data_IF_553674652650
#
_entry.id   IF_553674652650
#
_cell.length_a   1.000
_cell.length_b   1.000
_cell.length_c   1.000
_cell.angle_alpha   90.00
_cell.angle_beta   90.00
_cell.angle_gamma   90.00
#
_symmetry.space_group_name_H-M   'P 1'
#
loop_
_entity.id
_entity.type
_entity.pdbx_description
1 polymer ?
#
# COMPACT_ATOMS: atom_id res chain seq x y z
N UNK A 1 -25.28 16.63 6.05
CA UNK A 1 -24.64 17.56 4.99
C UNK A 1 -23.15 16.19 4.78
N UNK A 2 -23.55 15.73 3.45
CA UNK A 2 -22.89 15.11 2.94
C UNK A 2 -21.21 15.72 2.27
N UNK A 3 -20.52 14.65 3.19
CA UNK A 3 -18.92 15.22 2.91
C UNK A 3 -18.58 14.76 1.36
N UNK A 4 -18.00 15.39 0.27
CA UNK A 4 -18.03 14.90 -0.54
C UNK A 4 -16.39 13.63 -0.59
N UNK A 5 -17.09 13.35 -1.48
CA UNK A 5 -15.65 12.07 -1.44
C UNK A 5 -15.50 12.09 -2.86
N UNK A 6 -13.96 12.94 -2.38
CA UNK A 6 -13.37 13.33 -3.92
C UNK A 6 -12.83 11.99 -4.71
N UNK A 7 -13.73 11.73 -5.65
CA UNK A 7 -13.54 10.03 -6.31
C UNK A 7 -12.01 10.14 -7.01
N UNK A 8 -10.95 9.83 -6.13
CA UNK A 8 -9.76 9.40 -6.13
C UNK A 8 -9.62 9.07 -8.15
N UNK A 9 -8.41 9.97 -8.38
CA UNK A 9 -8.55 9.39 -9.83
C UNK A 9 -7.72 7.91 -10.06
N UNK A 10 -8.22 7.08 -11.06
CA UNK A 10 -7.91 5.55 -10.74
C UNK A 10 -7.10 5.43 -11.45
N UNK A 11 -6.53 4.58 -10.48
CA UNK A 11 -4.60 3.70 -10.13
C UNK A 11 -4.97 3.10 -11.77
N UNK A 12 -5.20 3.22 -12.70
CA UNK A 12 -5.00 3.15 -14.17
C UNK A 12 -4.20 3.61 -15.29
N UNK A 13 -3.09 2.13 -14.81
CA UNK A 13 -2.08 2.56 -16.56
C UNK A 13 -1.78 1.02 -17.36
N UNK A 14 -1.49 1.03 -18.22
CA UNK A 14 -1.74 -0.43 -18.98
C UNK A 14 -0.98 -1.25 -18.36
N UNK A 15 -0.09 -0.67 -17.09
CA UNK A 15 0.81 -1.93 -16.47
C UNK A 15 0.14 -1.94 -14.90
N UNK A 16 -1.15 -1.60 -14.80
CA UNK A 16 -1.71 -1.52 -13.22
C UNK A 16 -1.51 -2.94 -12.86
N UNK A 17 -1.36 -3.73 -11.50
CA UNK A 17 -1.65 -5.07 -11.14
C UNK A 17 -2.83 -4.84 -10.74
N UNK A 18 -4.32 -6.21 -10.83
CA UNK A 18 -4.78 -6.63 -9.93
C UNK A 18 -4.76 -7.64 -9.22
N UNK A 19 -5.19 -7.43 -8.06
CA UNK A 19 -5.18 -8.75 -7.54
C UNK A 19 -5.91 -8.91 -6.63
N UNK A 20 -6.70 -10.07 -5.90
CA UNK A 20 -7.36 -10.59 -5.01
C UNK A 20 -6.89 -11.08 -3.86
N UNK A 21 -7.27 -10.76 -2.51
CA UNK A 21 -6.58 -10.76 -1.31
C UNK A 21 -7.76 -11.50 -0.77
N UNK A 22 -8.13 -12.40 0.07
CA UNK A 22 -9.04 -13.37 0.42
C UNK A 22 -8.99 -13.22 2.47
N UNK A 23 -8.05 -12.70 2.90
CA UNK A 23 -7.27 -12.70 4.22
C UNK A 23 -7.02 -11.64 4.80
N UNK A 24 -6.82 -11.69 6.05
CA UNK A 24 -5.47 -10.27 6.53
C UNK A 24 -4.02 -10.75 6.08
N UNK A 25 -4.13 -12.39 6.06
CA UNK A 25 -2.71 -12.98 6.70
C UNK A 25 -2.13 -12.60 4.74
N UNK A 26 -2.87 -12.93 3.52
CA UNK A 26 -2.94 -13.03 2.37
C UNK A 26 -2.53 -11.23 2.66
N UNK A 27 -3.03 -10.42 3.27
CA UNK A 27 -2.83 -8.93 2.50
C UNK A 27 -1.47 -8.30 3.51
N UNK A 28 -1.05 -9.15 4.40
CA UNK A 28 -0.07 -9.04 4.75
C UNK A 28 1.27 -10.00 4.25
N UNK A 29 0.99 -10.77 3.38
CA UNK A 29 2.17 -11.82 2.62
C UNK A 29 1.83 -10.57 1.59
N UNK A 30 1.28 -9.77 0.76
CA UNK A 30 1.21 -9.15 -0.09
C UNK A 30 2.11 -7.98 0.08
N UNK A 31 2.10 -7.36 0.85
CA UNK A 31 3.14 -6.24 1.69
C UNK A 31 4.63 -6.86 1.44
N UNK A 32 4.90 -8.12 2.04
CA UNK A 32 6.11 -8.38 2.16
C UNK A 32 6.57 -8.56 0.57
N UNK A 33 5.45 -9.36 0.21
CA UNK A 33 6.15 -9.13 -1.54
C UNK A 33 6.46 -7.58 -1.84
N UNK A 34 5.76 -6.53 -2.17
CA UNK A 34 5.80 -5.08 -2.08
C UNK A 34 7.11 -4.85 -1.70
N UNK A 35 8.02 -5.12 -0.43
CA UNK A 35 8.83 -4.60 0.00
C UNK A 35 10.30 -5.11 -0.87
N UNK A 36 9.95 -5.92 -0.98
CA UNK A 36 10.83 -6.56 -2.38
C UNK A 36 11.51 -5.62 -3.47
N UNK A 37 10.42 -4.78 -3.84
CA UNK A 37 10.47 -4.07 -5.13
C UNK A 37 10.68 -2.89 -4.57
N UNK A 38 10.38 -2.36 -3.63
CA UNK A 38 10.98 -1.09 -3.18
C UNK A 38 12.40 -0.34 -2.74
N UNK A 39 12.76 1.04 -2.83
CA UNK A 39 13.90 1.20 -2.39
C UNK A 39 13.71 2.52 -1.89
N UNK A 40 15.23 3.16 -1.06
CA UNK A 40 15.24 4.13 -0.47
C UNK A 40 14.51 4.86 -1.57
N UNK A 41 14.19 6.10 -1.33
CA UNK A 41 13.21 7.33 -2.02
C UNK A 41 12.17 6.78 -2.58
N UNK A 42 11.64 5.88 -2.35
CA UNK A 42 10.09 5.07 -3.09
C UNK A 42 9.07 5.60 -2.20
N UNK A 43 8.13 6.28 -2.55
CA UNK A 43 6.94 6.43 -1.92
C UNK A 43 5.69 5.89 -2.42
N UNK A 44 4.91 5.77 -1.18
CA UNK A 44 3.92 4.31 -1.54
C UNK A 44 2.31 5.17 -1.14
N UNK A 45 1.71 5.34 -1.97
CA UNK A 45 0.34 5.92 -1.34
C UNK A 45 -0.48 5.14 -1.09
N UNK A 46 -1.49 4.51 -0.22
CA UNK A 46 -2.41 3.68 0.31
C UNK A 46 -3.34 4.34 -0.16
N UNK A 47 -4.72 3.83 -0.70
CA UNK A 47 -6.26 4.57 -0.70
C UNK A 47 -6.91 3.29 -0.25
N UNK A 48 -8.08 3.74 0.05
CA UNK A 48 -9.19 2.24 0.52
C UNK A 48 -10.23 2.98 1.38
N UNK A 49 -11.66 2.55 1.88
CA UNK A 49 -11.86 2.44 3.29
C UNK A 49 -11.49 2.39 4.65
N UNK A 50 -12.14 2.67 5.46
CA UNK A 50 -11.71 2.38 6.75
C UNK A 50 -11.85 0.61 6.81
N UNK A 51 -10.99 0.26 7.59
CA UNK A 51 -10.80 -1.30 7.94
C UNK A 51 -10.46 -2.03 6.03
N UNK A 52 -10.19 -1.04 5.37
CA UNK A 52 -9.85 -1.95 4.15
C UNK A 52 -8.41 -2.97 4.49
N UNK A 53 -7.49 -2.70 4.81
CA UNK A 53 -6.25 -3.37 4.87
C UNK A 53 -5.19 -2.77 4.88
N UNK A 54 -5.38 -1.46 4.83
CA UNK A 54 -4.10 -0.36 4.66
C UNK A 54 -2.64 -0.64 5.64
N UNK A 55 -3.04 -0.87 7.27
CA UNK A 55 -2.24 -0.57 8.05
C UNK A 55 -2.11 -2.58 8.15
N UNK A 56 -2.29 -3.26 7.85
CA UNK A 56 -2.05 -4.77 7.30
C UNK A 56 -1.57 -5.26 6.46
N UNK A 57 -1.43 -4.14 5.24
CA UNK A 57 -0.33 -3.91 4.16
C UNK A 57 1.48 -3.63 4.96
N UNK A 58 0.81 -2.66 5.13
CA UNK A 58 1.95 -1.31 5.71
C UNK A 58 2.43 -2.39 6.90
N UNK A 59 2.20 -3.18 7.77
CA UNK A 59 3.04 -4.01 8.41
C UNK A 59 3.52 -5.26 7.63
N UNK A 60 2.82 -5.75 6.60
CA UNK A 60 3.54 -6.82 6.11
C UNK A 60 4.92 -6.17 4.86
N UNK A 61 4.74 -4.62 4.88
CA UNK A 61 6.17 -3.87 4.47
C UNK A 61 7.26 -4.03 5.17
N UNK A 62 6.58 -3.40 6.37
CA UNK A 62 7.62 -3.43 7.82
C UNK A 62 8.52 -4.58 7.63
N UNK A 63 7.74 -5.44 7.70
CA UNK A 63 8.20 -6.64 8.17
C UNK A 63 9.46 -7.19 6.82
N UNK A 64 9.16 -7.12 5.73
CA UNK A 64 9.46 -7.21 4.33
C UNK A 64 11.26 -6.29 4.22
N UNK A 65 10.87 -4.89 5.15
CA UNK A 65 11.57 -4.12 4.95
C UNK A 65 12.75 -4.27 6.21
N UNK A 66 12.61 -5.54 6.56
CA UNK A 66 13.14 -6.00 8.26
C UNK A 66 13.51 -4.18 9.33
N UNK A 67 12.42 -3.88 9.28
CA UNK A 67 11.94 -2.90 10.22
C UNK A 67 12.14 -3.00 11.61
N UNK A 68 12.45 -2.08 12.70
CA UNK A 68 11.57 -2.22 14.08
C UNK A 68 10.94 -2.09 14.69
N UNK A 69 10.23 -3.03 15.27
CA UNK A 69 9.22 -3.28 16.39
C UNK A 69 7.56 -3.15 15.37
N UNK A 70 6.40 -3.32 15.83
CA UNK A 70 5.07 -3.71 15.38
C UNK A 70 4.74 -2.37 14.60
N UNK A 71 4.76 -2.40 13.45
CA UNK A 71 3.98 -1.52 12.53
C UNK A 71 2.58 -1.38 12.62
N UNK A 72 1.71 -0.15 13.51
CA UNK A 72 0.39 0.19 14.04
C UNK A 72 0.14 1.65 13.50
N UNK A 73 -1.27 1.79 13.01
CA UNK A 73 -1.67 2.95 12.50
C UNK A 73 -1.01 3.89 13.18
N UNK A 74 -0.28 5.03 12.51
CA UNK A 74 -0.03 6.25 13.25
C UNK A 74 -0.87 7.31 13.56
N UNK A 75 -2.24 7.33 13.64
CA UNK A 75 -3.57 7.35 13.37
C UNK A 75 -3.57 9.05 14.33
N UNK A 76 -2.87 8.91 15.70
CA UNK A 76 -2.84 9.60 16.64
C UNK A 76 -1.30 10.67 16.24
N UNK A 77 -0.54 9.80 16.42
CA UNK A 77 0.80 10.34 15.74
C UNK A 77 1.41 11.51 14.86
N UNK A 78 0.16 10.80 13.26
CA UNK A 78 0.53 11.35 12.00
C UNK A 78 1.33 10.85 11.29
N UNK A 79 2.90 10.55 12.21
CA UNK A 79 4.01 10.12 11.36
C UNK A 79 4.56 9.27 12.49
N UNK A 80 5.45 8.18 12.20
CA UNK A 80 5.79 6.93 12.61
C UNK A 80 7.42 6.84 11.83
N UNK A 81 8.22 6.62 12.24
CA UNK A 81 10.03 5.92 11.60
C UNK A 81 10.25 4.80 12.41
N UNK A 82 10.05 3.71 11.43
CA UNK A 82 10.21 2.47 11.98
C UNK A 82 11.82 2.09 11.47
N UNK A 83 13.18 2.59 11.85
CA UNK A 83 14.22 2.05 11.58
C UNK A 83 14.86 0.61 10.74
N UNK A 84 15.22 0.60 9.92
CA UNK A 84 16.07 -0.69 9.43
C UNK A 84 16.86 -1.31 10.44
N UNK A 85 16.69 -2.77 10.86
CA UNK A 85 17.64 -3.62 11.46
C UNK A 85 18.32 -4.32 10.67
N UNK A 86 17.99 -4.40 9.59
CA UNK A 86 19.49 -5.04 7.96
C UNK A 86 19.73 -4.40 7.45
N UNK A 87 20.48 -3.28 7.36
CA UNK A 87 20.93 -2.05 7.26
C UNK A 87 19.69 -1.39 5.82
N UNK A 88 18.62 -2.20 5.45
CA UNK A 88 18.09 -1.71 4.49
C UNK A 88 17.26 -0.18 4.58
N UNK A 89 16.39 0.77 4.35
CA UNK A 89 15.83 1.90 4.15
C UNK A 89 14.90 1.28 5.31
N UNK A 90 14.99 2.57 6.02
CA UNK A 90 13.95 2.62 7.23
C UNK A 90 12.15 3.18 6.77
N UNK A 91 11.32 2.38 7.05
CA UNK A 91 9.53 2.96 6.84
C UNK A 91 9.46 4.05 7.65
N UNK A 92 8.86 4.87 7.05
CA UNK A 92 8.12 6.28 7.54
C UNK A 92 6.64 6.33 7.03
N UNK A 93 5.83 5.61 8.29
CA UNK A 93 4.79 5.66 8.09
C UNK A 93 3.67 6.24 8.43
N UNK A 94 2.93 6.91 7.56
CA UNK A 94 2.07 8.02 7.86
C UNK A 94 0.82 8.20 7.67
N UNK A 95 -0.08 8.60 8.81
CA UNK A 95 -1.55 8.83 8.26
C UNK A 95 -2.01 10.34 8.01
N UNK A 96 -1.98 10.46 6.54
CA UNK A 96 -2.89 11.76 6.21
C UNK A 96 -4.32 12.48 6.68
N UNK A 97 -5.00 11.05 7.20
CA UNK A 97 -6.30 11.63 7.08
C UNK A 97 -6.90 12.88 8.27
N UNK A 98 -6.09 12.88 9.10
CA UNK A 98 -5.79 14.36 9.84
C UNK A 98 -5.27 15.65 9.71
N UNK A 99 -4.64 15.59 7.94
CA UNK A 99 -3.90 16.42 7.92
C UNK A 99 -5.10 17.78 6.98
N UNK A 100 -5.23 18.61 7.96
CA UNK A 100 -6.09 19.47 7.26
C UNK A 100 -5.56 20.34 6.27
N UNK A 101 -4.46 20.78 6.16
CA UNK A 101 -3.62 21.29 5.92
C UNK A 101 -2.60 21.21 4.66
N UNK A 102 -3.08 20.21 4.09
CA UNK A 102 -2.41 19.17 3.27
C UNK A 102 -0.74 19.04 3.09
N UNK A 103 -0.34 19.88 2.08
CA UNK A 103 1.34 19.65 1.86
C UNK A 103 2.02 20.53 3.07
N UNK A 104 1.72 21.78 3.26
CA UNK A 104 2.54 22.51 3.81
C UNK A 104 2.44 21.99 5.64
N UNK A 105 1.48 21.25 6.39
CA UNK A 105 1.48 20.40 7.07
C UNK A 105 2.08 18.93 6.80
N UNK A 106 2.27 18.43 5.94
CA UNK A 106 3.44 17.37 5.49
C UNK A 106 5.07 18.16 5.66
N UNK A 107 5.24 19.01 5.12
CA UNK A 107 6.06 19.81 5.18
C UNK A 107 7.10 20.38 6.46
N UNK A 108 6.09 20.25 7.15
CA UNK A 108 6.47 20.19 8.76
C UNK A 108 7.08 18.78 9.02
N UNK A 109 6.38 17.78 8.52
CA UNK A 109 7.25 16.03 9.18
C UNK A 109 8.25 16.21 8.23
N UNK A 110 9.12 16.62 7.90
CA UNK A 110 10.50 16.67 6.92
C UNK A 110 10.47 14.99 6.09
N UNK A 111 9.28 15.23 5.21
CA UNK A 111 9.02 13.72 4.76
C UNK A 111 9.61 14.08 3.59
N UNK A 112 10.25 14.81 2.87
CA UNK A 112 11.45 15.02 1.55
C UNK A 112 12.66 14.72 1.76
N UNK A 113 12.87 15.30 3.29
CA UNK A 113 14.25 15.46 3.63
C UNK A 113 14.44 13.53 4.20
N UNK A 114 13.47 12.96 4.54
CA UNK A 114 12.83 11.23 5.01
C UNK A 114 12.99 10.37 4.14
N UNK A 115 12.94 10.88 2.65
CA UNK A 115 12.48 10.03 1.20
C UNK A 115 14.05 9.47 0.86
N UNK A 116 14.68 10.63 0.61
CA UNK A 116 16.13 9.72 0.42
C UNK A 116 16.45 8.66 0.87
N UNK A 117 16.49 8.31 2.13
CA UNK A 117 17.44 7.31 2.44
C UNK A 117 16.21 6.21 3.72
N UNK A 118 14.65 6.52 2.87
CA UNK A 118 13.79 5.54 3.31
C UNK A 118 12.72 5.30 2.49
N UNK A 119 11.76 4.04 2.64
CA UNK A 119 10.42 4.02 2.38
C UNK A 119 9.39 4.63 2.94
N UNK A 120 8.54 5.85 2.61
CA UNK A 120 7.48 6.57 2.88
C UNK A 120 6.44 5.90 1.91
N UNK A 121 5.57 5.44 3.72
CA UNK A 121 4.01 4.57 3.27
C UNK A 121 3.14 5.74 3.58
N UNK A 122 1.76 6.56 2.97
CA UNK A 122 1.31 7.47 3.22
C UNK A 122 -0.39 6.41 2.99
N UNK A 123 -0.73 6.72 4.26
CA UNK A 123 -2.45 6.46 4.15
C UNK A 123 -3.24 7.53 3.93
N UNK A 124 -4.17 8.00 3.73
CA UNK A 124 -4.98 8.57 3.10
C UNK A 124 -4.54 10.09 2.28
N UNK A 125 -3.43 9.66 1.74
CA UNK A 125 -2.82 10.99 0.84
C UNK A 125 -2.79 11.39 0.00
N UNK A 126 -4.11 10.86 -0.93
CA UNK A 126 -4.79 10.96 -2.10
C UNK A 126 -5.43 12.76 -2.66
N UNK A 127 -4.52 13.42 -2.99
CA UNK A 127 -4.39 14.56 -3.39
C UNK A 127 -3.85 15.66 -2.11
N UNK A 128 -3.36 15.14 -1.68
CA UNK A 128 -1.96 15.89 -0.96
C UNK A 128 -1.20 15.50 -0.75
N UNK A 129 -0.33 14.80 -1.32
CA UNK A 129 1.23 14.26 -1.48
C UNK A 129 1.77 14.05 -2.57
N UNK A 130 0.92 13.82 -4.10
CA UNK A 130 1.50 13.70 -5.27
C UNK A 130 3.18 14.52 -6.02
N UNK A 131 2.71 15.68 -4.97
CA UNK A 131 3.36 16.81 -5.33
C UNK A 131 4.92 16.24 -4.89
N UNK A 132 5.05 15.07 -4.08
CA UNK A 132 6.40 14.85 -3.05
C UNK A 132 7.15 14.69 -3.46
N UNK A 133 6.69 13.46 -4.69
CA UNK A 133 7.51 12.68 -5.32
C UNK A 133 6.73 12.39 -7.08
N UNK A 134 7.87 12.55 -8.17
CA UNK A 134 7.47 12.37 -9.78
C UNK A 134 7.13 10.74 -9.61
N UNK A 135 7.85 10.15 -8.71
CA UNK A 135 7.87 8.52 -9.23
C UNK A 135 6.86 8.22 -7.62
N UNK A 136 6.33 7.43 -7.78
CA UNK A 136 5.22 6.54 -6.97
C UNK A 136 4.78 5.71 -7.07
N UNK A 137 3.96 4.80 -5.67
CA UNK A 137 3.68 3.44 -6.44
C UNK A 137 1.75 3.95 -5.52
N UNK A 138 1.19 3.69 -5.83
CA UNK A 138 -0.57 3.63 -5.71
C UNK A 138 -0.63 2.42 -5.38
N UNK A 139 -1.39 1.84 -4.19
CA UNK A 139 -1.60 0.98 -3.96
C UNK A 139 -3.30 1.20 -3.67
N UNK A 140 -4.29 0.52 -4.27
CA UNK A 140 -5.54 0.96 -3.88
C UNK A 140 -6.21 -0.52 -3.20
N UNK A 141 -7.28 -0.29 -2.06
CA UNK A 141 -7.79 -1.66 -1.77
C UNK A 141 -9.13 -1.19 -1.24
N UNK A 142 -9.78 -1.61 -2.52
CA UNK A 142 -11.17 -1.90 -2.14
C UNK A 142 -12.11 -3.49 -1.77
N UNK A 143 -13.18 -3.20 -1.16
CA UNK A 143 -14.23 -4.66 -0.90
C UNK A 143 -14.46 -5.17 -2.10
N UNK A 144 -14.53 -6.63 -2.62
CA UNK A 144 -15.21 -7.03 -3.84
C UNK A 144 -16.03 -7.29 -3.27
N UNK A 145 -17.03 -7.07 -4.27
CA UNK A 145 -18.81 -6.92 -4.49
C UNK A 145 -19.07 -7.42 -6.07
N UNK A 146 -20.05 -8.23 -5.56
CA UNK A 146 -20.85 -9.28 -6.72
C UNK A 146 -20.15 -9.68 -7.40
N UNK A 147 -20.15 -9.74 -8.56
CA UNK A 147 -19.55 -10.12 -9.75
C UNK A 147 -18.04 -9.71 -10.05
N UNK A 148 -17.18 -9.45 -8.88
CA UNK A 148 -15.76 -9.00 -8.56
C UNK A 148 -15.60 -10.30 -7.66
N UNK A 149 -15.98 -11.25 -7.03
CA UNK A 149 -15.71 -12.33 -6.05
C UNK A 149 -15.38 -13.46 -6.89
N UNK A 150 -14.13 -14.03 -6.69
CA UNK A 150 -13.86 -15.45 -6.95
C UNK A 150 -14.64 -16.46 -6.59
N UNK A 151 -14.90 -17.49 -7.65
CA UNK A 151 -15.77 -18.59 -7.91
C UNK A 151 -15.62 -18.89 -6.78
N UNK A 152 -16.70 -19.47 -5.96
CA UNK A 152 -16.30 -20.66 -4.83
C UNK A 152 -16.15 -19.97 -3.44
N UNK A 153 -16.33 -18.43 -3.10
CA UNK A 153 -16.03 -17.79 -2.09
C UNK A 153 -17.38 -17.72 -1.54
N UNK A 154 -17.34 -18.59 0.16
CA UNK A 154 -18.59 -18.94 1.12
C UNK A 154 -19.42 -17.28 1.33
N UNK A 155 -20.16 -17.67 1.34
CA UNK A 155 -21.07 -16.52 2.03
C UNK A 155 -20.35 -15.59 3.53
N UNK A 156 -19.75 -16.80 4.19
CA UNK A 156 -19.17 -15.91 5.40
C UNK A 156 -17.90 -15.48 5.23
N UNK A 157 -17.55 -15.73 3.87
CA UNK A 157 -15.68 -14.88 3.36
C UNK A 157 -15.82 -13.95 2.84
N UNK A 158 -16.99 -13.50 1.85
CA UNK A 158 -17.08 -12.35 1.26
C UNK A 158 -16.93 -10.95 2.11
N UNK A 159 -16.77 -10.85 3.24
CA UNK A 159 -16.81 -9.50 3.65
C UNK A 159 -14.89 -9.21 3.53
N UNK A 160 -14.39 -10.57 3.80
CA UNK A 160 -12.72 -10.75 3.95
C UNK A 160 -11.88 -10.33 2.38
N UNK A 161 -12.68 -10.54 1.54
CA UNK A 161 -12.13 -10.17 -0.33
C UNK A 161 -12.22 -9.29 -0.38
N UNK A 162 -11.00 -8.92 -0.91
CA UNK A 162 -10.09 -7.19 -1.26
C UNK A 162 -9.62 -7.66 -2.62
N UNK A 163 -9.93 -6.21 -3.29
CA UNK A 163 -9.45 -5.85 -4.48
C UNK A 163 -8.24 -5.11 -4.59
N UNK A 164 -7.07 -5.34 -4.88
CA UNK A 164 -5.99 -4.29 -4.71
C UNK A 164 -5.16 -4.04 -6.15
N UNK A 165 -5.09 -2.77 -6.81
CA UNK A 165 -5.26 -2.61 -7.66
C UNK A 165 -3.57 -1.79 -6.88
N UNK A 166 -2.38 -2.40 -7.93
CA UNK A 166 -1.02 -1.66 -7.66
C UNK A 166 -0.91 -0.96 -8.74
N UNK A 167 0.02 0.19 -8.89
CA UNK A 167 -0.10 0.89 -10.22
C UNK A 167 1.21 2.16 -9.95
N UNK A 168 2.03 2.02 -10.81
CA UNK A 168 2.94 3.10 -10.84
C UNK A 168 3.00 4.24 -11.22
N UNK A 169 3.22 5.39 -11.05
CA UNK A 169 3.42 6.60 -11.82
C UNK A 169 5.00 7.24 -11.67
N UNK A 170 5.47 7.07 -12.85
CA UNK A 170 6.56 7.82 -13.49
C UNK A 170 7.66 6.77 -13.17
N UNK A 171 8.65 7.34 -13.99
CA UNK A 171 9.63 6.38 -14.46
C UNK A 171 10.44 5.15 -14.31
N UNK A 172 10.67 5.56 -12.50
CA UNK A 172 11.04 4.22 -11.84
C UNK A 172 10.23 2.97 -11.30
N UNK A 173 8.53 3.21 -12.09
CA UNK A 173 7.54 2.43 -11.89
C UNK A 173 7.74 1.71 -13.30
N UNK A 174 8.02 2.02 -14.89
CA UNK A 174 8.09 1.42 -16.02
C UNK A 174 8.50 0.29 -16.18
N UNK A 175 8.19 -0.18 -17.49
CA UNK A 175 9.02 -1.52 -17.32
C UNK A 175 9.05 -2.24 -17.01
N UNK A 176 8.18 -2.82 -16.36
CA UNK A 176 8.21 -4.43 -15.70
C UNK A 176 8.44 -4.47 -13.78
N UNK A 177 8.35 -2.88 -13.50
CA UNK A 177 8.99 -3.04 -11.97
C UNK A 177 8.25 -3.69 -11.18
N UNK A 178 6.83 -4.39 -11.58
CA UNK A 178 6.08 -4.89 -10.76
C UNK A 178 5.69 -6.54 -11.44
N UNK A 179 6.64 -6.70 -12.21
CA UNK A 179 6.68 -8.00 -12.54
C UNK A 179 6.74 -8.88 -11.60
N UNK A 180 8.22 -8.86 -10.88
CA UNK A 180 7.63 -9.82 -9.79
C UNK A 180 6.77 -9.64 -8.50
N UNK A 181 5.51 -8.83 -8.84
CA UNK A 181 4.32 -9.27 -8.07
C UNK A 181 3.59 -10.00 -8.56
N UNK A 182 3.75 -10.33 -10.05
CA UNK A 182 2.40 -10.90 -10.58
C UNK A 182 2.73 -12.72 -10.94
N UNK A 183 4.39 -13.07 -10.66
CA UNK A 183 4.52 -14.55 -10.70
C UNK A 183 4.23 -15.33 -9.71
N UNK A 184 4.31 -14.66 -8.70
CA UNK A 184 4.03 -15.25 -7.49
C UNK A 184 2.58 -15.03 -7.06
N UNK A 185 1.55 -14.92 -7.80
CA UNK A 185 -0.25 -14.63 -7.80
C UNK A 185 -0.48 -16.16 -7.97
N UNK A 186 -0.03 -16.98 -9.09
CA UNK A 186 -0.33 -18.51 -9.47
C UNK A 186 0.25 -19.68 -8.90
N UNK A 187 1.11 -19.44 -7.73
CA UNK A 187 1.30 -20.74 -7.08
C UNK A 187 0.34 -21.00 -5.66
N UNK A 188 -0.49 -20.47 -5.69
CA UNK A 188 -1.52 -20.88 -4.66
C UNK A 188 -2.64 -22.30 -4.86
N UNK A 189 -3.09 -22.26 -6.10
CA UNK A 189 -4.31 -22.61 -6.11
C UNK A 189 -4.00 -24.54 -6.85
N UNK A 190 -3.11 -24.90 -6.84
CA UNK A 190 -2.65 -26.30 -7.59
C UNK A 190 -1.97 -26.72 -6.22
N UNK A 191 -2.12 -27.40 -5.33
CA UNK A 191 -0.76 -28.93 -4.97
C UNK A 191 -1.55 -29.46 -3.66
N UNK A 192 -2.43 -30.37 -4.05
CA UNK A 192 -2.70 -31.64 -2.91
C UNK A 192 -3.26 -32.59 -3.73
N UNK A 193 -2.83 -33.53 -4.37
CA UNK A 193 -3.57 -34.84 -4.83
C UNK A 193 -2.31 -35.79 -5.01
N UNK A 194 -2.35 -36.71 -4.16
CA UNK A 194 -0.84 -37.60 -4.08
C UNK A 194 -0.98 -38.21 -2.63
#
# INVERSE_FOLDING_TARGET
>A
METPHTRTAPVSGPDALRLTVDSPEAMRRLGLRLAGVLRPGDLVLLSGELGAGKTTLTRGLGEGLGVRGAVTSPTFVIARVHPSLTGGPALVHVDAYRLAGGLDEMEDLDLDVSLSDSVVVVEWGDGKVEELSADRLHVRIDRATGDELPAGVADADVDDVRLVTVGGVGGRWAGGALDGLRERGAEGAYGQEG
#
